data_IF_908017379401
#
_entry.id   IF_908017379401
#
_cell.length_a   1.000
_cell.length_b   1.000
_cell.length_c   1.000
_cell.angle_alpha   90.00
_cell.angle_beta   90.00
_cell.angle_gamma   90.00
#
_symmetry.space_group_name_H-M   'P 1'
#
loop_
_entity.id
_entity.type
_entity.pdbx_description
1 polymer ?
#
# COMPACT_ATOMS: atom_id res chain seq x y z
N UNK A 1 20.80 -9.90 -6.63
CA UNK A 1 20.52 -11.01 -5.80
C UNK A 1 18.92 -11.04 -5.30
N UNK A 2 18.52 -12.52 -5.35
CA UNK A 2 17.40 -12.61 -4.86
C UNK A 2 17.48 -12.83 -3.21
N UNK A 3 16.28 -12.69 -2.56
CA UNK A 3 16.34 -12.37 -1.29
C UNK A 3 15.76 -13.91 -0.57
N UNK A 4 16.76 -14.53 0.20
CA UNK A 4 16.42 -16.02 0.60
C UNK A 4 15.08 -15.97 0.62
N UNK A 5 14.43 -17.36 0.70
CA UNK A 5 12.96 -17.83 0.93
C UNK A 5 12.43 -17.37 2.11
N UNK A 6 13.61 -17.65 3.12
CA UNK A 6 12.86 -17.46 4.90
C UNK A 6 12.93 -16.19 4.67
N UNK A 7 13.44 -15.23 4.19
CA UNK A 7 13.53 -13.72 3.97
C UNK A 7 12.27 -12.99 3.41
N UNK A 8 11.44 -14.10 2.52
CA UNK A 8 10.43 -13.31 1.87
C UNK A 8 9.55 -13.01 2.46
N UNK A 9 8.94 -13.61 3.76
CA UNK A 9 7.59 -13.48 4.20
C UNK A 9 7.21 -11.92 4.91
N UNK A 10 7.99 -11.37 5.23
CA UNK A 10 7.99 -10.00 5.47
C UNK A 10 7.77 -9.16 4.12
N UNK A 11 8.71 -9.70 2.99
CA UNK A 11 8.30 -8.70 1.79
C UNK A 11 7.04 -9.11 1.22
N UNK A 12 6.49 -10.23 1.30
CA UNK A 12 5.19 -10.45 0.74
C UNK A 12 4.10 -9.88 1.96
N UNK A 13 4.27 -9.58 3.12
CA UNK A 13 2.89 -8.72 3.60
C UNK A 13 3.12 -7.94 3.69
N UNK A 14 4.27 -6.92 3.14
CA UNK A 14 3.93 -5.58 2.78
C UNK A 14 3.93 -5.36 1.16
N UNK A 15 4.37 -6.39 0.17
CA UNK A 15 3.68 -6.28 -1.01
C UNK A 15 2.05 -6.41 -1.22
N UNK A 16 1.39 -6.74 -0.32
CA UNK A 16 0.12 -7.65 -0.35
C UNK A 16 -0.47 -5.91 0.41
N UNK A 17 -0.35 -5.34 1.12
CA UNK A 17 -0.69 -4.34 1.67
C UNK A 17 -0.38 -2.90 0.50
N UNK A 18 0.95 -2.82 -0.11
CA UNK A 18 1.34 -2.14 -1.46
C UNK A 18 -0.11 -2.39 -2.37
N UNK A 19 -0.57 -4.23 -2.63
CA UNK A 19 -0.98 -3.61 -3.61
C UNK A 19 -2.78 -3.47 -3.77
N UNK A 20 -2.82 -3.64 -2.38
CA UNK A 20 -4.12 -3.19 -1.90
C UNK A 20 -4.31 -1.80 -2.17
N UNK A 21 -3.28 -1.31 -1.52
CA UNK A 21 -3.40 0.37 -1.83
C UNK A 21 -3.53 0.90 -3.20
N UNK A 22 -2.86 0.43 -3.66
CA UNK A 22 -3.01 0.68 -5.61
C UNK A 22 -4.71 0.50 -5.95
N UNK A 23 -4.67 -0.66 -5.16
CA UNK A 23 -6.49 -1.25 -6.17
C UNK A 23 -7.19 -0.45 -5.40
N UNK A 24 -7.34 0.34 -4.24
CA UNK A 24 -8.30 1.29 -4.05
C UNK A 24 -7.67 2.67 -4.42
N UNK A 25 -6.72 3.25 -5.17
CA UNK A 25 -6.26 4.28 -5.54
C UNK A 25 -6.76 4.54 -7.09
N UNK A 26 -6.56 3.50 -7.63
CA UNK A 26 -7.33 3.14 -9.19
C UNK A 26 -8.52 2.94 -9.26
N UNK A 27 -9.08 1.85 -8.24
CA UNK A 27 -10.97 2.40 -8.29
C UNK A 27 -10.85 4.05 -8.14
N UNK A 28 -11.04 4.57 -6.82
CA UNK A 28 -10.88 6.35 -6.80
C UNK A 28 -11.06 6.80 -8.37
N UNK A 29 -10.02 6.68 -8.31
CA UNK A 29 -9.65 7.42 -10.40
C UNK A 29 -10.90 7.20 -11.00
N UNK A 30 -10.63 5.85 -10.88
CA UNK A 30 -11.63 5.77 -12.47
C UNK A 30 -13.60 5.74 -11.28
N UNK A 31 -13.33 5.36 -10.17
CA UNK A 31 -14.91 6.15 -9.78
C UNK A 31 -15.86 4.53 -9.65
N UNK A 32 -15.22 3.55 -9.80
CA UNK A 32 -15.90 1.89 -9.58
C UNK A 32 -15.14 1.46 -8.49
N UNK A 33 -15.23 -0.46 -8.54
CA UNK A 33 -14.56 -0.92 -7.05
C UNK A 33 -14.80 -0.53 -5.47
N UNK A 34 -14.58 -0.10 -4.94
CA UNK A 34 -14.13 0.04 -3.56
C UNK A 34 -14.84 1.91 -3.76
N UNK A 35 -14.75 2.49 -4.67
CA UNK A 35 -15.11 4.09 -4.57
C UNK A 35 -16.62 4.07 -5.22
N UNK A 36 -17.40 2.90 -6.46
CA UNK A 36 -18.34 2.89 -6.16
C UNK A 36 -19.42 2.01 -5.27
N UNK A 37 -18.55 1.39 -4.21
CA UNK A 37 -19.14 0.40 -3.42
C UNK A 37 -19.27 1.07 -1.66
N UNK A 38 -18.35 1.95 -1.86
CA UNK A 38 -18.41 2.66 -0.51
C UNK A 38 -18.55 3.95 -0.13
N UNK A 39 -18.34 4.62 -1.39
CA UNK A 39 -18.27 5.79 -1.87
C UNK A 39 -16.71 6.30 -1.91
N UNK A 40 -15.98 7.70 -2.42
CA UNK A 40 -14.73 8.12 -2.76
C UNK A 40 -14.38 8.22 -1.30
N UNK A 41 -14.96 8.93 -0.25
CA UNK A 41 -14.26 9.26 1.05
C UNK A 41 -14.01 7.97 1.71
N UNK A 42 -14.76 6.95 1.84
CA UNK A 42 -14.41 6.04 2.76
C UNK A 42 -13.39 4.90 1.83
N UNK A 43 -13.77 5.44 0.66
CA UNK A 43 -12.71 4.63 -0.58
C UNK A 43 -11.01 5.22 0.07
N UNK A 44 -11.07 6.54 0.14
CA UNK A 44 -9.61 7.15 0.45
C UNK A 44 -8.85 6.98 2.05
N UNK A 45 -9.73 6.75 2.81
CA UNK A 45 -9.72 6.50 4.33
C UNK A 45 -9.13 4.96 4.32
N UNK A 46 -9.89 4.09 3.49
CA UNK A 46 -9.25 2.84 3.35
C UNK A 46 -8.14 2.49 2.78
N UNK A 47 -7.65 3.94 1.89
CA UNK A 47 -6.17 3.62 1.35
C UNK A 47 -5.08 4.09 1.86
N UNK A 48 -5.71 5.35 2.90
CA UNK A 48 -4.58 6.14 4.35
C UNK A 48 -4.26 5.17 5.37
N UNK A 49 -5.32 3.83 5.04
CA UNK A 49 -4.91 2.59 6.54
C UNK A 49 -4.20 1.69 6.07
N UNK A 50 -4.32 1.57 4.65
CA UNK A 50 -3.34 0.66 3.77
C UNK A 50 -2.19 1.01 3.84
N UNK A 51 -1.76 2.48 3.17
CA UNK A 51 -0.47 2.91 3.18
C UNK A 51 -0.18 3.14 4.95
N UNK A 52 -0.44 3.18 5.85
CA UNK A 52 -0.38 2.78 7.48
C UNK A 52 0.36 1.65 7.69
N UNK A 53 -0.34 0.22 7.19
CA UNK A 53 -0.48 -0.80 7.48
C UNK A 53 0.80 -1.61 6.45
N UNK A 54 0.95 -0.96 5.26
CA UNK A 54 2.57 -1.26 4.21
C UNK A 54 3.99 -0.66 5.04
N UNK A 55 3.56 0.60 5.63
CA UNK A 55 4.61 1.55 6.26
C UNK A 55 5.06 0.76 7.38
N UNK A 56 4.17 0.29 8.09
CA UNK A 56 4.28 -1.09 9.52
C UNK A 56 5.29 -2.38 9.02
N UNK A 57 4.76 -2.52 7.92
CA UNK A 57 5.13 -3.96 7.24
C UNK A 57 6.79 -3.84 7.31
N UNK A 58 6.91 -2.38 6.00
CA UNK A 58 8.03 -2.27 5.68
C UNK A 58 8.92 -1.93 6.93
N UNK A 59 8.81 -1.31 8.14
CA UNK A 59 9.58 -1.06 8.93
C UNK A 59 10.15 -2.07 9.74
N UNK A 60 9.15 -3.56 9.63
CA UNK A 60 9.94 -4.78 10.14
C UNK A 60 11.03 -5.46 9.26
N UNK A 61 11.44 -4.74 7.95
CA UNK A 61 12.39 -5.51 7.14
C UNK A 61 13.73 -4.96 7.64
N UNK A 62 15.27 -5.99 7.96
CA UNK A 62 15.72 -5.51 8.25
C UNK A 62 17.08 -4.80 7.19
N UNK A 63 16.32 -3.90 5.95
CA UNK A 63 17.00 -3.90 5.01
C UNK A 63 16.45 -2.28 4.66
N UNK A 64 17.84 -1.44 3.80
CA UNK A 64 17.24 -0.09 3.49
C UNK A 64 15.85 -0.27 2.73
N UNK A 65 14.94 0.26 2.72
CA UNK A 65 13.72 0.42 2.41
C UNK A 65 13.17 1.87 1.98
N UNK A 66 13.64 3.04 2.09
CA UNK A 66 13.50 4.31 1.85
C UNK A 66 12.77 3.97 0.53
N UNK A 67 13.00 3.97 -0.51
CA UNK A 67 12.45 3.86 -1.79
C UNK A 67 11.11 3.67 -1.77
N UNK A 68 11.08 2.55 -0.76
CA UNK A 68 9.58 1.70 -0.70
C UNK A 68 8.48 2.29 0.14
N UNK A 69 9.57 3.31 1.23
CA UNK A 69 8.46 4.11 1.74
C UNK A 69 8.22 5.34 1.10
N UNK A 70 8.98 6.12 0.21
CA UNK A 70 8.88 6.92 -0.52
C UNK A 70 7.68 6.93 -1.78
N UNK A 71 7.75 5.34 -2.09
CA UNK A 71 7.06 5.11 -3.05
C UNK A 71 5.47 4.68 -2.31
N UNK A 72 5.41 4.30 -1.15
CA UNK A 72 3.80 4.49 -0.65
C UNK A 72 3.66 5.75 -0.18
N UNK A 73 4.64 6.62 0.26
CA UNK A 73 4.08 8.06 0.62
C UNK A 73 3.27 8.85 -0.79
N UNK A 74 4.23 8.63 -1.69
CA UNK A 74 4.02 9.03 -2.81
C UNK A 74 2.51 8.53 -3.69
N UNK A 75 1.97 7.56 -3.32
CA UNK A 75 0.57 6.81 -3.57
C UNK A 75 -0.64 7.51 -2.77
N UNK A 76 -0.01 7.54 -1.47
CA UNK A 76 -1.10 7.95 -0.50
C UNK A 76 -1.29 9.91 -0.47
N UNK A 77 -0.34 10.34 -0.85
CA UNK A 77 -0.67 11.93 -1.34
C UNK A 77 -1.61 11.86 -2.66
N UNK A 78 -1.60 11.26 -3.62
CA UNK A 78 -2.93 11.25 -4.38
C UNK A 78 -4.15 10.92 -3.82
N UNK A 79 -4.35 10.14 -3.38
CA UNK A 79 -5.60 10.22 -2.35
C UNK A 79 -5.92 11.54 -1.36
N UNK A 80 -5.47 12.57 -1.56
CA UNK A 80 -5.98 13.94 -0.67
C UNK A 80 -6.35 14.72 -1.83
#
# INVERSE_FOLDING_TARGET
AEVPQREQAPWRAFSEELGLLFQIIDDVLDGDGYALAHGVAAARALADEAAERALSRLAKIPADTTVLAELVAGLAARTS
#
